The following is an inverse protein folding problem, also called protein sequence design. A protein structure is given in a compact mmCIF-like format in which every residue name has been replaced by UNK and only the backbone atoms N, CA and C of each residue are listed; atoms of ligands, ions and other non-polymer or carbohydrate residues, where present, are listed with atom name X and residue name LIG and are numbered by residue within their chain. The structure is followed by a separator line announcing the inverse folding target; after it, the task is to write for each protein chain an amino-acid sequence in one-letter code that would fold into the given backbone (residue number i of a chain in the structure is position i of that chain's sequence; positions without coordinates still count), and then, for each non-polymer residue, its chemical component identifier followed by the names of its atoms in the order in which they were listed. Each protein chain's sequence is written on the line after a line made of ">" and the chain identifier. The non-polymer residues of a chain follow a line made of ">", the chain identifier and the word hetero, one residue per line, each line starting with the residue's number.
data_IF_049266361920
#
_entry.id   IF_049266361920
#
_cell.length_a   1.000
_cell.length_b   1.000
_cell.length_c   1.000
_cell.angle_alpha   90.00
_cell.angle_beta   90.00
_cell.angle_gamma   90.00
#
_symmetry.space_group_name_H-M   'P 1'
#
loop_
_entity.id
_entity.type
_entity.pdbx_description
1 polymer ?
#
# COMPACT_ATOMS: atom_id res chain seq x y z
N UNK A 1 10.75 -8.67 2.51
CA UNK A 1 9.83 -9.40 3.12
C UNK A 1 9.31 -8.91 4.39
N UNK A 2 7.82 -8.99 4.88
CA UNK A 2 7.03 -8.16 6.02
C UNK A 2 7.29 -9.09 7.17
N UNK A 3 7.29 -8.81 8.61
CA UNK A 3 7.39 -9.60 9.87
C UNK A 3 6.62 -8.90 10.54
N UNK A 4 5.48 -9.47 10.89
CA UNK A 4 4.45 -9.11 11.65
C UNK A 4 4.38 -10.14 13.11
N UNK A 5 4.43 -9.38 14.58
CA UNK A 5 4.68 -9.91 15.79
C UNK A 5 3.91 -9.45 16.86
N UNK A 6 2.96 -9.84 17.20
CA UNK A 6 1.88 -10.12 18.52
C UNK A 6 1.36 -8.95 17.91
N UNK A 7 1.11 -8.03 16.85
CA UNK A 7 0.11 -7.04 16.75
C UNK A 7 -1.63 -7.34 17.23
N UNK A 8 -1.33 -5.69 17.67
CA UNK A 8 -2.77 -5.35 18.28
C UNK A 8 -3.19 -4.17 17.62
N UNK A 9 -4.37 -3.96 17.76
CA UNK A 9 -4.97 -2.38 17.10
C UNK A 9 -5.95 -2.08 17.65
N UNK A 10 -6.77 -0.92 18.19
CA UNK A 10 -7.56 -0.72 19.20
C UNK A 10 -8.19 0.95 18.82
N UNK A 11 -9.03 0.99 18.60
CA UNK A 11 -9.62 2.82 18.20
C UNK A 11 -10.68 2.70 19.38
N UNK A 12 -9.59 3.56 20.25
CA UNK A 12 -10.16 3.36 21.85
C UNK A 12 -10.34 2.21 22.47
N UNK A 13 -11.98 2.25 22.79
CA UNK A 13 -11.87 0.31 23.56
C UNK A 13 -12.06 -0.86 22.67
N UNK A 14 -12.51 0.00 21.16
CA UNK A 14 -13.19 -1.30 20.17
C UNK A 14 -11.75 -2.09 19.58
N UNK A 15 -11.47 -3.18 20.03
CA UNK A 15 -10.45 -3.70 19.31
C UNK A 15 -10.86 -4.27 18.12
N UNK A 16 -9.75 -4.12 17.44
CA UNK A 16 -9.56 -4.58 16.20
C UNK A 16 -8.88 -5.71 15.56
N UNK A 17 -8.18 -5.63 15.57
CA UNK A 17 -6.19 -6.41 15.46
C UNK A 17 -6.38 -6.82 17.00
N UNK A 18 -6.30 -7.95 17.11
CA UNK A 18 -5.45 -8.87 18.07
C UNK A 18 -4.58 -10.25 17.92
N UNK A 19 -3.34 -9.88 18.65
CA UNK A 19 -2.20 -10.78 18.64
C UNK A 19 -1.88 -11.65 17.46
N UNK A 20 -1.88 -10.73 15.74
CA UNK A 20 -1.11 -10.82 14.92
C UNK A 20 0.09 -11.48 14.64
N UNK A 21 0.53 -12.59 14.28
CA UNK A 21 1.88 -12.56 14.15
C UNK A 21 1.58 -13.85 12.78
N UNK A 22 2.28 -13.10 11.60
CA UNK A 22 2.71 -13.62 10.39
C UNK A 22 4.13 -12.79 9.97
N UNK A 23 4.80 -13.83 8.67
CA UNK A 23 5.41 -13.17 7.46
C UNK A 23 5.45 -13.25 6.48
N UNK A 24 5.34 -12.03 5.30
CA UNK A 24 4.59 -12.32 4.35
C UNK A 24 5.99 -11.66 3.37
N UNK A 25 6.19 -13.04 2.26
CA UNK A 25 7.50 -13.11 1.76
C UNK A 25 7.23 -12.39 0.15
N UNK A 26 8.70 -12.17 0.31
CA UNK A 26 9.13 -11.88 -1.44
C UNK A 26 8.39 -12.74 -2.29
N UNK A 27 7.79 -12.26 -3.66
CA UNK A 27 7.27 -12.61 -4.60
C UNK A 27 6.39 -14.18 -4.12
N UNK A 28 5.36 -13.17 -3.54
CA UNK A 28 4.38 -14.16 -3.55
C UNK A 28 3.12 -12.80 -3.42
N UNK A 29 2.25 -13.87 -3.72
CA UNK A 29 0.88 -12.75 -3.78
C UNK A 29 0.20 -13.32 -2.75
N UNK A 30 -0.67 -12.38 -2.13
CA UNK A 30 -1.04 -12.73 -0.61
C UNK A 30 -2.85 -11.89 -0.77
N UNK A 31 -3.51 -13.03 -0.32
CA UNK A 31 -4.95 -12.52 -0.57
C UNK A 31 -5.65 -12.35 0.98
N UNK A 32 -6.30 -11.00 1.16
CA UNK A 32 -6.50 -10.73 2.97
C UNK A 32 -8.16 -10.73 2.66
N UNK A 33 -9.09 -12.05 3.08
CA UNK A 33 -10.34 -12.58 2.87
C UNK A 33 -10.84 -12.00 4.64
N UNK A 34 -11.87 -11.67 4.61
CA UNK A 34 -12.61 -11.59 6.09
C UNK A 34 -13.94 -10.58 5.89
N UNK A 35 -15.15 -10.53 6.44
CA UNK A 35 -16.27 -9.74 6.19
C UNK A 35 -15.80 -7.95 6.39
N UNK A 36 -16.95 -7.44 6.04
CA UNK A 36 -16.34 -5.81 5.96
C UNK A 36 -16.51 -5.67 7.54
N UNK A 37 -15.04 -4.58 8.04
CA UNK A 37 -15.11 -4.25 9.25
C UNK A 37 -14.67 -4.88 9.84
N UNK A 38 -13.80 -6.14 9.52
CA UNK A 38 -13.05 -7.22 10.55
C UNK A 38 -12.00 -6.85 10.86
N UNK A 39 -11.21 -5.22 9.95
CA UNK A 39 -10.26 -4.65 10.62
C UNK A 39 -9.27 -4.98 9.17
N UNK A 40 -9.38 -5.16 8.21
CA UNK A 40 -8.24 -5.46 6.88
C UNK A 40 -8.04 -4.22 6.34
N UNK A 41 -8.86 -3.37 6.25
CA UNK A 41 -8.20 -1.80 5.92
C UNK A 41 -7.17 -1.17 6.53
N UNK A 42 -7.34 -1.52 7.80
CA UNK A 42 -6.40 -1.38 9.63
C UNK A 42 -5.39 -1.72 9.03
N UNK A 43 -5.32 -2.84 8.92
CA UNK A 43 -4.28 -3.94 8.77
C UNK A 43 -3.11 -3.52 7.45
N UNK A 44 -4.07 -3.22 6.21
CA UNK A 44 -3.08 -2.77 5.38
C UNK A 44 -2.78 -0.88 5.65
N UNK A 45 -2.93 -0.72 6.63
CA UNK A 45 -2.81 0.92 6.57
C UNK A 45 -1.78 0.97 7.88
N UNK A 46 -1.85 -0.17 8.99
CA UNK A 46 -0.52 -0.07 9.32
C UNK A 46 0.83 -0.73 8.48
N UNK A 47 0.56 -1.63 8.23
CA UNK A 47 1.44 -2.18 7.04
C UNK A 47 2.67 -1.08 5.97
N UNK A 48 1.37 0.03 5.86
CA UNK A 48 1.83 0.41 5.04
C UNK A 48 2.39 2.01 5.30
N UNK A 49 2.96 1.91 6.71
CA UNK A 49 2.74 3.03 7.97
C UNK A 49 2.25 4.54 8.09
N UNK A 50 1.03 4.17 7.47
CA UNK A 50 0.00 5.23 7.83
C UNK A 50 -0.49 5.06 8.96
N UNK A 51 -0.41 4.23 9.62
CA UNK A 51 -0.95 4.36 11.56
C UNK A 51 0.12 3.61 11.99
N UNK A 52 0.37 4.19 13.41
CA UNK A 52 1.25 3.58 14.15
C UNK A 52 0.81 2.41 14.69
N UNK A 53 2.00 1.65 14.98
CA UNK A 53 1.73 0.31 15.73
C UNK A 53 1.30 0.88 17.09
N UNK A 54 0.54 -0.08 17.93
CA UNK A 54 0.08 0.33 19.49
C UNK A 54 0.55 -0.59 19.98
N UNK A 55 0.42 -2.20 19.82
CA UNK A 55 1.02 -3.11 20.31
C UNK A 55 1.50 -4.30 19.19
N UNK A 56 2.62 -5.04 19.76
CA UNK A 56 3.21 -5.49 19.19
C UNK A 56 4.10 -5.12 18.16
N UNK A 57 5.44 -5.68 16.88
CA UNK A 57 6.07 -4.50 15.35
C UNK A 57 5.40 -5.08 14.44
N UNK A 58 5.61 -4.32 13.62
CA UNK A 58 5.82 -4.41 12.10
C UNK A 58 7.20 -4.68 11.56
N UNK A 59 7.64 -4.75 11.16
CA UNK A 59 9.15 -5.08 10.13
C UNK A 59 8.80 -4.83 8.82
N UNK A 60 9.44 -4.60 7.72
CA UNK A 60 9.59 -4.46 6.26
C UNK A 60 10.79 -3.89 6.39
N UNK A 61 11.59 -5.82 6.10
CA UNK A 61 13.10 -5.06 5.26
C UNK A 61 14.08 -4.68 6.22
N UNK A 62 13.34 -4.92 7.53
CA UNK A 62 14.18 -4.24 8.69
C UNK A 62 13.60 -3.07 9.55
N UNK A 63 13.18 -2.29 8.63
CA UNK A 63 12.51 -0.71 8.99
C UNK A 63 10.93 -0.88 9.71
N UNK A 64 11.05 0.11 10.37
CA UNK A 64 9.76 0.10 10.82
C UNK A 64 9.00 0.71 9.70
N UNK A 65 7.47 0.40 9.26
CA UNK A 65 6.83 1.34 8.22
C UNK A 65 6.60 2.92 8.87
N UNK A 66 6.24 2.83 9.80
CA UNK A 66 5.60 4.30 10.70
C UNK A 66 6.54 5.13 10.63
N UNK A 67 8.59 4.86 10.65
CA UNK A 67 9.11 5.98 10.42
C UNK A 67 9.15 6.45 9.12
N UNK A 68 8.52 5.84 7.69
CA UNK A 68 8.12 6.87 6.56
C UNK A 68 9.53 6.78 5.63
N UNK A 69 10.74 6.03 6.64
CA UNK A 69 11.86 6.00 5.80
C UNK A 69 11.44 6.59 3.91
N UNK A 70 12.38 7.25 3.24
CA UNK A 70 12.55 7.04 1.72
C UNK A 70 12.80 5.80 1.54
N UNK A 71 13.36 5.19 1.56
CA UNK A 71 13.41 3.77 1.10
C UNK A 71 12.70 2.93 1.00
N UNK A 72 11.87 2.83 2.25
CA UNK A 72 10.58 2.16 2.25
C UNK A 72 9.56 2.76 1.33
N UNK A 73 9.05 3.77 1.65
CA UNK A 73 8.79 4.67 0.47
C UNK A 73 8.67 4.65 -0.80
N UNK A 74 10.02 4.45 -1.19
CA UNK A 74 10.10 4.30 -2.93
C UNK A 74 9.62 3.04 -3.36
N UNK A 75 9.79 1.63 -2.15
CA UNK A 75 8.75 0.34 -2.71
C UNK A 75 8.34 -0.42 -2.18
N UNK A 76 6.89 0.98 -1.82
CA UNK A 76 5.77 0.73 -1.44
C UNK A 76 4.58 1.33 -2.26
N UNK A 77 3.18 1.18 -2.72
CA UNK A 77 2.47 1.71 -3.12
C UNK A 77 0.75 1.34 -2.02
N UNK A 78 0.17 2.27 -1.83
CA UNK A 78 -1.22 1.62 -1.14
C UNK A 78 -1.94 2.59 -1.99
N UNK A 79 -2.87 1.33 -2.84
CA UNK A 79 -3.79 2.10 -3.69
C UNK A 79 -5.33 1.67 -2.67
N UNK A 80 -5.90 2.66 -2.11
CA UNK A 80 -7.34 2.84 -1.32
C UNK A 80 -8.50 2.75 -2.69
N UNK A 81 -9.38 2.21 -1.84
CA UNK A 81 -10.84 2.32 -2.59
C UNK A 81 -11.35 3.62 -2.79
N UNK A 82 -10.96 4.60 -1.93
CA UNK A 82 -11.27 5.94 -2.13
C UNK A 82 -10.26 6.92 -2.68
N UNK A 83 -10.18 6.76 -3.66
CA UNK A 83 -9.24 7.42 -4.47
C UNK A 83 -9.82 8.41 -5.36
N UNK A 84 -9.23 10.07 -5.22
CA UNK A 84 -9.89 11.60 -5.49
C UNK A 84 -9.43 11.14 -7.15
N UNK A 85 -10.59 11.34 -7.64
CA UNK A 85 -10.16 11.55 -8.99
C UNK A 85 -9.22 12.54 -9.28
N UNK A 86 -7.90 12.71 -9.75
CA UNK A 86 -7.62 13.79 -10.32
C UNK A 86 -7.81 14.76 -11.73
N UNK A 87 -7.93 16.46 -11.78
CA UNK A 87 -8.02 16.68 -12.54
C UNK A 87 -6.73 16.89 -13.80
N UNK A 88 -6.30 15.51 -13.89
CA UNK A 88 -5.06 14.93 -14.83
C UNK A 88 -5.21 14.31 -15.97
N UNK A 89 -4.24 14.05 -17.10
CA UNK A 89 -4.03 12.58 -18.00
C UNK A 89 -3.28 12.07 -16.97
N UNK A 90 -3.83 10.41 -17.28
CA UNK A 90 -3.02 9.52 -16.58
C UNK A 90 -1.68 9.64 -17.14
N UNK A 91 -1.21 9.79 -18.35
CA UNK A 91 0.37 10.09 -18.63
C UNK A 91 0.99 11.29 -17.71
N UNK A 92 0.46 12.35 -17.79
CA UNK A 92 0.59 13.41 -16.58
C UNK A 92 0.74 12.97 -15.27
N UNK A 93 -0.02 12.16 -14.79
CA UNK A 93 0.47 11.36 -13.61
C UNK A 93 1.21 10.61 -13.36
N UNK A 94 1.64 9.31 -14.41
CA UNK A 94 2.49 9.02 -14.10
C UNK A 94 4.07 9.43 -14.17
N UNK A 95 3.75 10.54 -15.05
CA UNK A 95 5.13 11.19 -15.29
C UNK A 95 5.61 11.90 -13.97
N UNK A 96 4.67 12.95 -13.44
CA UNK A 96 4.80 13.62 -12.40
C UNK A 96 5.08 12.71 -11.25
N UNK A 97 4.63 11.23 -11.35
CA UNK A 97 4.66 10.52 -9.88
C UNK A 97 5.62 9.31 -9.87
N UNK A 98 5.28 9.11 -10.98
CA UNK A 98 6.51 7.82 -10.97
C UNK A 98 7.35 8.13 -10.93
N UNK A 99 8.23 9.01 -11.17
CA UNK A 99 10.06 9.09 -10.61
C UNK A 99 10.11 9.12 -9.42
N UNK A 100 8.88 8.88 -8.20
CA UNK A 100 9.15 8.67 -6.93
C UNK A 100 9.39 7.32 -6.03
N UNK A 101 9.20 6.32 -7.73
CA UNK A 101 9.34 4.67 -7.29
C UNK A 101 10.61 4.33 -8.41
N UNK A 102 11.59 4.06 -8.07
CA UNK A 102 12.93 3.38 -8.28
C UNK A 102 12.67 2.33 -9.75
N UNK A 103 11.65 1.66 -9.60
CA UNK A 103 11.10 0.75 -10.30
C UNK A 103 10.14 1.15 -11.82
N UNK A 104 9.87 2.53 -11.75
CA UNK A 104 8.81 2.77 -12.42
C UNK A 104 9.22 2.93 -14.05
N UNK A 105 8.48 2.40 -14.84
CA UNK A 105 8.90 2.75 -16.27
C UNK A 105 7.62 3.07 -16.99
N UNK A 106 8.19 4.45 -17.82
CA UNK A 106 6.84 4.84 -18.55
C UNK A 106 6.52 4.11 -19.94
N UNK A 107 7.47 3.38 -20.61
CA UNK A 107 6.88 2.70 -21.53
C UNK A 107 6.29 1.30 -21.41
N UNK A 108 6.68 0.93 -20.17
CA UNK A 108 5.78 -0.61 -19.48
C UNK A 108 4.33 0.53 -19.32
N UNK A 109 4.18 1.39 -18.51
CA UNK A 109 2.63 2.23 -18.18
C UNK A 109 2.19 2.68 -19.48
N UNK A 110 2.61 2.58 -20.61
CA UNK A 110 2.04 2.96 -21.40
C UNK A 110 1.01 1.45 -21.74
N UNK A 111 2.53 0.46 -22.48
CA UNK A 111 1.91 -0.18 -22.42
C UNK A 111 0.88 -1.26 -21.92
N UNK A 112 1.13 -1.65 -20.96
CA UNK A 112 -0.13 -1.53 -19.61
C UNK A 112 -1.51 -1.19 -19.95
N UNK A 113 -1.66 0.14 -19.56
CA UNK A 113 -2.75 0.88 -20.18
C UNK A 113 -3.39 0.09 -21.49
N UNK A 114 -2.44 0.00 -22.39
CA UNK A 114 -2.80 -0.21 -23.77
C UNK A 114 -3.46 -1.33 -23.70
N UNK A 115 -2.80 -2.67 -22.77
CA UNK A 115 -3.60 -4.04 -22.42
C UNK A 115 -4.68 -3.77 -21.42
N UNK A 116 -5.12 -3.14 -20.69
CA UNK A 116 -6.16 -2.72 -20.26
C UNK A 116 -7.63 -1.91 -21.10
N UNK A 117 -6.59 -1.98 -22.73
CA UNK A 117 -7.75 -1.15 -23.22
C UNK A 117 -8.12 0.48 -22.56
N UNK A 118 -7.19 1.27 -22.35
CA UNK A 118 -7.48 2.71 -21.46
C UNK A 118 -6.42 3.59 -21.90
N UNK A 119 -6.85 4.48 -22.53
CA UNK A 119 -6.33 5.71 -23.16
C UNK A 119 -5.20 6.47 -21.93
N UNK A 120 -3.88 6.29 -22.21
CA UNK A 120 -3.53 7.06 -21.54
C UNK A 120 -3.15 8.43 -21.38
N UNK A 121 -4.05 9.68 -22.46
CA UNK A 121 -4.25 10.88 -22.54
C UNK A 121 -5.24 10.92 -22.57
N UNK A 122 -6.35 9.88 -21.14
CA UNK A 122 -7.73 10.01 -21.01
C UNK A 122 -7.53 11.15 -19.64
N UNK A 123 -8.42 11.89 -19.25
CA UNK A 123 -8.59 12.45 -18.03
C UNK A 123 -9.37 11.15 -17.09
N UNK A 124 -8.24 11.27 -16.09
CA UNK A 124 -8.67 10.72 -14.76
C UNK A 124 -10.11 11.77 -14.20
N UNK A 125 -11.17 11.31 -14.00
CA UNK A 125 -12.50 11.72 -13.73
C UNK A 125 -13.29 10.90 -13.27
#
# INVERSE_FOLDING_TARGET
>A
MIRIKDLGFSYGDYVVLKNITMNLEEGHIYGLLGENGVGKTTLLTLLCGLKKVKEGSIETDGENPFDRRPSFLSDQYYLSDEVAPMNMKAVEYARNYGKFWEGFDMEEFIEIMKELDTDPEQKMT
#
